data_IF_222548120869
#
_entry.id   IF_222548120869
#
_cell.length_a   1.000
_cell.length_b   1.000
_cell.length_c   1.000
_cell.angle_alpha   90.00
_cell.angle_beta   90.00
_cell.angle_gamma   90.00
#
_symmetry.space_group_name_H-M   'P 1'
#
loop_
_entity.id
_entity.type
_entity.pdbx_description
1 polymer ?
#
# COMPACT_ATOMS: atom_id res chain seq x y z
N UNK A 1 -26.49 11.25 23.03
CA UNK A 1 -25.00 11.81 23.43
C UNK A 1 -24.65 10.25 22.56
N UNK A 2 -24.09 10.23 21.25
CA UNK A 2 -23.62 9.45 20.28
C UNK A 2 -21.76 9.18 21.13
N UNK A 3 -21.78 8.11 21.17
CA UNK A 3 -19.93 7.57 20.92
C UNK A 3 -19.32 8.22 19.79
N UNK A 4 -18.89 9.31 19.74
CA UNK A 4 -17.91 9.92 18.71
C UNK A 4 -17.10 8.90 18.38
N UNK A 5 -16.13 8.03 17.46
CA UNK A 5 -15.76 7.17 17.03
C UNK A 5 -14.69 8.71 16.69
N UNK A 6 -13.85 9.04 17.76
CA UNK A 6 -12.81 9.88 17.31
C UNK A 6 -11.32 9.00 16.89
N UNK A 7 -11.33 8.49 15.28
CA UNK A 7 -10.18 7.89 14.11
C UNK A 7 -9.48 9.14 14.95
N UNK A 8 -8.40 8.90 14.76
CA UNK A 8 -6.87 9.86 14.71
C UNK A 8 -6.72 9.80 13.07
N UNK A 9 -6.31 11.34 12.67
CA UNK A 9 -5.99 11.12 11.59
C UNK A 9 -4.25 11.03 11.90
N UNK A 10 -3.58 10.42 10.94
CA UNK A 10 -2.32 10.31 11.49
C UNK A 10 -1.25 11.04 10.73
N UNK A 11 -0.57 11.54 11.12
CA UNK A 11 0.47 12.06 10.56
C UNK A 11 1.11 11.60 8.94
N UNK A 12 0.74 12.60 8.06
CA UNK A 12 1.83 12.36 6.89
C UNK A 12 3.02 12.45 6.84
N UNK A 13 4.11 10.86 6.38
CA UNK A 13 5.00 10.76 6.72
C UNK A 13 5.95 10.87 5.27
N UNK A 14 5.21 11.15 3.84
CA UNK A 14 5.48 10.92 2.88
C UNK A 14 4.89 9.87 2.12
N UNK A 15 5.22 9.53 1.03
CA UNK A 15 4.76 8.71 -0.57
C UNK A 15 4.28 7.46 -0.02
N UNK A 16 5.25 6.85 1.23
CA UNK A 16 4.63 5.35 1.71
C UNK A 16 3.45 5.10 2.95
N UNK A 17 2.81 6.60 3.09
CA UNK A 17 1.45 6.37 3.88
C UNK A 17 0.80 7.58 3.39
N UNK A 18 0.80 7.85 1.97
CA UNK A 18 -0.16 8.76 1.45
C UNK A 18 -1.04 8.16 1.18
N UNK A 19 -1.60 7.10 0.76
CA UNK A 19 -2.77 6.87 0.01
C UNK A 19 -3.63 6.28 1.42
N UNK A 20 -3.01 5.68 2.49
CA UNK A 20 -3.82 5.25 3.90
C UNK A 20 -4.07 6.43 4.05
N UNK A 21 -3.34 7.75 4.53
CA UNK A 21 -3.49 9.22 4.91
C UNK A 21 -4.88 9.52 4.30
N UNK A 22 -4.84 9.88 3.17
CA UNK A 22 -5.44 10.49 1.65
C UNK A 22 -6.79 9.81 2.38
N UNK A 23 -7.15 8.70 2.35
CA UNK A 23 -8.15 7.78 2.49
C UNK A 23 -8.97 8.08 3.85
N UNK A 24 -8.03 7.82 4.99
CA UNK A 24 -8.37 8.43 6.26
C UNK A 24 -9.07 9.80 6.45
N UNK A 25 -8.72 10.68 5.70
CA UNK A 25 -9.24 12.16 5.44
C UNK A 25 -10.26 12.63 4.91
N UNK A 26 -10.66 11.60 3.80
CA UNK A 26 -11.57 11.41 2.75
C UNK A 26 -12.56 10.96 3.54
N UNK A 27 -12.60 9.98 4.15
CA UNK A 27 -13.58 9.65 5.16
C UNK A 27 -13.95 10.15 6.08
N UNK A 28 -13.22 11.04 7.00
CA UNK A 28 -13.73 11.82 7.66
C UNK A 28 -14.37 13.09 7.16
N UNK A 29 -14.63 13.69 6.39
CA UNK A 29 -14.79 14.51 5.61
C UNK A 29 -16.07 14.41 4.90
N UNK A 30 -16.29 13.09 4.19
CA UNK A 30 -17.15 12.10 3.99
C UNK A 30 -18.37 12.07 4.89
N UNK A 31 -17.94 11.69 6.41
CA UNK A 31 -18.50 11.76 7.72
C UNK A 31 -19.53 12.52 7.61
N UNK A 32 -19.09 14.00 7.81
CA UNK A 32 -19.51 15.17 7.87
C UNK A 32 -19.69 16.05 6.85
N UNK A 33 -20.04 15.69 5.98
CA UNK A 33 -20.35 16.00 4.40
C UNK A 33 -19.37 17.42 3.92
N UNK A 34 -18.16 17.52 4.28
CA UNK A 34 -17.61 18.32 3.81
C UNK A 34 -16.10 17.67 2.99
N UNK A 35 -16.62 17.13 1.68
CA UNK A 35 -15.27 16.34 0.88
C UNK A 35 -15.46 17.52 -0.23
N UNK A 36 -16.32 17.93 -0.44
CA UNK A 36 -16.57 19.39 -1.32
C UNK A 36 -15.05 20.15 -1.31
N UNK A 37 -14.68 20.44 0.17
CA UNK A 37 -14.05 21.39 0.36
C UNK A 37 -12.05 21.19 0.28
N UNK A 38 -12.43 19.87 -0.31
CA UNK A 38 -10.52 19.48 -1.03
C UNK A 38 -10.90 19.10 -2.10
N UNK A 39 -12.30 18.74 -3.05
CA UNK A 39 -12.25 18.61 -4.36
C UNK A 39 -12.04 19.87 -5.28
N UNK A 40 -12.81 21.06 -4.40
CA UNK A 40 -13.38 21.91 -5.50
C UNK A 40 -13.17 23.31 -4.62
N UNK A 41 -12.78 24.41 -5.14
CA UNK A 41 -12.15 25.75 -4.46
C UNK A 41 -13.76 25.99 -3.92
N UNK A 42 -14.25 26.04 -2.66
CA UNK A 42 -15.58 26.55 -2.11
C UNK A 42 -15.15 27.54 -1.77
N UNK A 43 -16.15 28.94 -2.33
CA UNK A 43 -16.14 30.46 -2.37
C UNK A 43 -17.03 30.33 -0.91
N UNK A 44 -16.41 31.71 -0.13
CA UNK A 44 -16.72 32.49 0.52
C UNK A 44 -18.40 32.76 0.22
N UNK A 45 -19.58 32.34 1.07
CA UNK A 45 -20.63 33.39 1.32
C UNK A 45 -20.60 34.87 0.98
N UNK A 46 -21.30 35.55 0.26
CA UNK A 46 -21.55 36.94 0.32
C UNK A 46 -21.68 37.49 1.58
N UNK A 47 -20.82 39.42 1.67
CA UNK A 47 -20.50 39.37 3.11
C UNK A 47 -22.39 40.15 3.78
N UNK A 48 -22.93 40.02 2.46
CA UNK A 48 -24.28 40.42 3.22
C UNK A 48 -25.15 38.91 4.11
N UNK A 49 -24.70 38.26 3.74
CA UNK A 49 -24.97 36.83 4.51
C UNK A 49 -24.42 36.59 6.07
N UNK A 50 -24.51 36.96 7.07
CA UNK A 50 -23.58 36.99 8.16
C UNK A 50 -23.47 35.75 8.87
N UNK A 51 -24.80 34.99 9.10
CA UNK A 51 -24.73 34.21 9.41
C UNK A 51 -23.94 33.00 8.43
N UNK A 52 -24.78 32.47 7.00
CA UNK A 52 -23.77 31.78 6.03
C UNK A 52 -22.13 31.77 6.35
N UNK A 53 -21.98 32.89 6.09
CA UNK A 53 -20.69 33.62 6.38
C UNK A 53 -19.64 33.08 7.88
N UNK A 54 -20.21 33.40 9.16
CA UNK A 54 -19.74 32.42 10.33
C UNK A 54 -20.01 30.88 10.20
N UNK A 55 -20.96 30.07 9.72
CA UNK A 55 -20.82 28.43 9.06
C UNK A 55 -19.73 28.55 8.76
N UNK A 56 -19.66 28.73 7.34
CA UNK A 56 -18.60 29.12 6.23
C UNK A 56 -17.51 29.10 6.96
N UNK A 57 -16.84 29.87 7.96
CA UNK A 57 -15.73 30.14 8.73
C UNK A 57 -15.31 28.97 9.49
N UNK A 58 -16.29 28.58 10.40
CA UNK A 58 -16.02 27.68 11.52
C UNK A 58 -15.53 26.52 10.86
N UNK A 59 -16.52 25.85 9.63
CA UNK A 59 -16.39 25.00 8.89
C UNK A 59 -14.79 24.66 7.96
N UNK A 60 -14.72 25.83 7.60
CA UNK A 60 -13.41 25.96 6.89
C UNK A 60 -12.21 26.04 7.76
N UNK A 61 -12.05 26.62 9.08
CA UNK A 61 -11.05 26.34 10.38
C UNK A 61 -11.00 24.83 10.58
N UNK A 62 -12.32 24.39 10.91
CA UNK A 62 -12.23 22.97 11.34
C UNK A 62 -11.24 21.89 10.14
N UNK A 63 -11.74 22.03 9.29
CA UNK A 63 -11.06 21.36 8.32
C UNK A 63 -9.99 21.49 7.48
N UNK A 64 -9.60 22.86 8.21
CA UNK A 64 -8.09 23.08 8.23
C UNK A 64 -7.10 23.02 9.29
N UNK A 65 -7.28 22.56 10.61
CA UNK A 65 -7.14 22.67 11.47
C UNK A 65 -6.63 20.73 10.94
N UNK A 66 -7.57 20.28 10.95
CA UNK A 66 -7.75 18.28 10.42
C UNK A 66 -6.56 18.16 9.64
N UNK A 67 -6.42 19.14 8.41
CA UNK A 67 -5.59 18.56 7.34
C UNK A 67 -3.98 19.39 7.75
N UNK A 68 -3.96 20.72 8.57
CA UNK A 68 -2.87 21.06 8.82
C UNK A 68 -1.92 20.27 10.12
N UNK A 69 -2.55 19.51 10.92
CA UNK A 69 -2.43 18.88 12.27
C UNK A 69 -1.49 17.57 11.50
N UNK A 70 -1.78 16.88 10.39
CA UNK A 70 -1.99 15.88 9.94
C UNK A 70 -0.65 16.11 8.99
N UNK A 71 -0.13 17.01 8.56
CA UNK A 71 0.89 17.69 7.36
C UNK A 71 2.31 17.62 8.61
N UNK A 72 2.06 17.90 9.82
CA UNK A 72 2.90 18.39 11.09
C UNK A 72 4.66 17.49 10.87
N UNK A 73 4.38 16.54 9.94
CA UNK A 73 5.90 16.17 9.30
C UNK A 73 6.74 16.96 9.14
N UNK A 74 8.18 17.15 9.44
CA UNK A 74 9.18 18.44 9.11
C UNK A 74 9.59 18.10 7.87
N UNK A 75 10.10 16.84 6.98
CA UNK A 75 10.17 15.72 6.12
C UNK A 75 8.89 17.09 5.21
N UNK A 76 7.79 16.41 5.58
CA UNK A 76 6.56 16.59 4.45
C UNK A 76 6.42 18.46 3.75
N UNK A 77 6.23 18.99 5.59
CA UNK A 77 6.16 20.19 5.35
C UNK A 77 7.40 20.92 4.65
N UNK A 78 8.39 20.79 4.89
CA UNK A 78 9.63 21.57 3.80
C UNK A 78 8.97 21.12 2.17
N UNK A 79 8.83 20.06 2.17
CA UNK A 79 8.91 19.85 0.30
C UNK A 79 7.62 20.66 0.27
N UNK A 80 6.66 20.57 0.78
CA UNK A 80 5.32 21.07 0.46
C UNK A 80 6.00 22.77 0.22
N UNK A 81 6.44 23.46 1.30
CA UNK A 81 7.19 24.91 1.17
C UNK A 81 7.86 25.10 0.20
N UNK A 82 9.10 24.40 -0.14
CA UNK A 82 9.38 24.77 -1.42
C UNK A 82 8.39 24.13 -2.80
N UNK A 83 7.75 23.68 -2.78
CA UNK A 83 6.39 23.76 -3.61
C UNK A 83 5.64 24.91 -3.79
N UNK A 84 5.37 26.06 -2.78
CA UNK A 84 5.08 27.12 -2.87
C UNK A 84 3.25 26.81 -1.82
N UNK A 85 3.67 25.86 -0.82
CA UNK A 85 2.65 25.66 0.60
C UNK A 85 3.07 26.25 1.39
N UNK A 86 1.82 27.42 1.79
CA UNK A 86 2.16 28.43 3.33
C UNK A 86 1.44 27.91 4.07
N UNK A 87 1.66 27.86 5.40
CA UNK A 87 0.92 26.73 6.53
C UNK A 87 -0.35 27.59 7.17
N UNK A 88 -0.78 28.62 6.70
CA UNK A 88 -1.99 29.13 7.17
C UNK A 88 -2.91 29.93 6.04
N UNK A 89 -2.51 29.51 4.31
CA UNK A 89 -3.69 30.34 3.40
C UNK A 89 -5.20 29.77 4.07
N UNK A 90 -5.57 28.67 4.67
CA UNK A 90 -6.91 28.55 4.94
C UNK A 90 -7.50 27.87 3.83
N UNK A 91 -7.10 27.75 2.60
CA UNK A 91 -6.96 27.03 1.00
C UNK A 91 -6.69 25.76 0.83
N UNK A 92 -7.96 25.26 1.04
CA UNK A 92 -8.16 23.51 1.70
C UNK A 92 -8.17 23.15 0.36
N UNK A 93 -8.18 23.82 -0.39
CA UNK A 93 -8.46 22.98 -2.07
C UNK A 93 -6.77 22.67 -2.71
N UNK A 94 -6.27 24.55 -2.61
CA UNK A 94 -4.76 24.37 -2.46
C UNK A 94 -4.06 23.50 -1.77
N UNK A 95 -4.10 23.69 -0.65
CA UNK A 95 -3.24 22.54 0.16
C UNK A 95 -3.36 21.41 -0.28
N UNK A 96 -5.18 20.65 -0.58
CA UNK A 96 -5.12 19.50 -1.09
C UNK A 96 -3.83 19.23 -2.16
N UNK A 97 -4.30 19.65 -3.23
CA UNK A 97 -3.95 19.81 -4.40
C UNK A 97 -2.61 19.46 -4.54
N UNK A 98 -1.83 20.43 -3.95
CA UNK A 98 -0.24 20.74 -3.45
C UNK A 98 0.06 19.05 -3.02
N UNK A 99 -0.56 18.73 -1.75
CA UNK A 99 -0.09 17.35 -1.25
C UNK A 99 -0.14 16.59 -2.59
N UNK A 100 -1.47 16.41 -2.76
CA UNK A 100 -1.29 15.39 -4.14
C UNK A 100 -0.09 15.48 -5.18
N UNK A 101 -0.22 16.39 -5.55
CA UNK A 101 1.03 16.73 -6.44
C UNK A 101 2.69 16.36 -5.84
N UNK A 102 3.21 16.92 -4.87
CA UNK A 102 4.00 16.64 -4.25
C UNK A 102 4.72 15.27 -3.57
N UNK A 103 3.75 14.65 -2.81
CA UNK A 103 3.57 13.52 -2.40
C UNK A 103 3.20 12.44 -2.61
N UNK A 104 2.19 12.22 -4.02
CA UNK A 104 1.66 11.22 -4.43
C UNK A 104 2.55 10.87 -5.34
N UNK A 105 3.50 12.01 -6.21
CA UNK A 105 4.54 11.54 -7.00
C UNK A 105 5.51 10.52 -6.23
N UNK A 106 5.72 9.45 -6.78
CA UNK A 106 7.02 8.77 -6.46
C UNK A 106 8.45 9.88 -7.31
N UNK A 107 9.38 9.70 -6.46
CA UNK A 107 10.45 10.17 -7.13
C UNK A 107 10.67 8.98 -8.04
N UNK A 108 11.74 9.93 -9.31
CA UNK A 108 12.24 8.86 -9.99
C UNK A 108 13.56 7.80 -9.73
N UNK A 109 14.03 8.56 -8.91
CA UNK A 109 15.08 7.31 -7.69
C UNK A 109 14.35 6.26 -7.54
N UNK A 110 12.96 6.62 -6.72
CA UNK A 110 11.69 5.37 -6.32
C UNK A 110 11.60 4.54 -7.29
N UNK A 111 11.13 5.03 -8.22
CA UNK A 111 10.84 3.66 -9.44
C UNK A 111 12.04 3.32 -9.96
N UNK A 112 13.10 3.90 -9.84
CA UNK A 112 14.42 3.24 -10.52
C UNK A 112 14.61 1.95 -9.53
N UNK A 113 14.78 2.43 -7.57
CA UNK A 113 14.98 1.60 -6.56
C UNK A 113 13.86 0.08 -6.74
N UNK A 114 12.58 0.91 -7.31
CA UNK A 114 11.79 -0.51 -7.28
C UNK A 114 11.56 -1.17 -8.74
N UNK A 115 12.38 -0.65 -9.57
CA UNK A 115 12.56 -1.30 -11.11
C UNK A 115 13.75 -2.36 -10.41
N UNK A 116 14.83 -1.86 -10.12
CA UNK A 116 15.88 -2.41 -9.55
C UNK A 116 15.72 -3.77 -8.88
N UNK A 117 14.92 -3.11 -7.48
CA UNK A 117 14.67 -4.73 -6.84
C UNK A 117 13.65 -5.46 -7.04
N UNK A 118 12.91 -5.03 -8.19
CA UNK A 118 11.94 -6.08 -9.06
C UNK A 118 12.47 -7.01 -9.63
N UNK A 119 13.48 -6.39 -10.57
CA UNK A 119 14.63 -7.07 -12.00
C UNK A 119 15.48 -7.90 -10.81
N UNK A 120 15.87 -7.73 -9.80
CA UNK A 120 16.89 -8.38 -8.79
C UNK A 120 16.36 -9.58 -8.12
N UNK A 121 14.69 -9.57 -7.87
CA UNK A 121 14.05 -10.30 -7.73
C UNK A 121 14.42 -12.21 -7.51
N UNK A 122 14.41 -12.61 -6.52
CA UNK A 122 14.98 -14.03 -6.58
C UNK A 122 14.42 -14.98 -5.76
N UNK A 123 13.33 -16.38 -5.60
CA UNK A 123 12.86 -16.82 -4.70
C UNK A 123 13.70 -17.31 -4.09
N UNK A 124 14.97 -17.40 -4.39
CA UNK A 124 16.14 -18.29 -3.42
C UNK A 124 16.61 -17.37 -1.56
N UNK A 125 16.11 -15.79 -2.25
CA UNK A 125 15.75 -15.09 -1.08
C UNK A 125 15.13 -15.01 -0.02
N UNK A 126 14.29 -15.87 -0.50
CA UNK A 126 13.10 -15.71 0.45
C UNK A 126 12.97 -17.26 1.10
N UNK A 127 12.42 -17.00 2.78
CA UNK A 127 12.34 -18.45 3.48
C UNK A 127 10.44 -18.56 2.88
N UNK A 128 9.52 -18.29 2.36
CA UNK A 128 8.45 -19.07 1.91
C UNK A 128 8.18 -18.42 0.72
N UNK A 129 7.31 -19.09 -0.13
CA UNK A 129 6.85 -18.69 -1.46
C UNK A 129 5.56 -17.56 -1.08
N UNK A 130 4.89 -17.26 -0.11
CA UNK A 130 4.02 -16.25 0.92
C UNK A 130 4.75 -15.24 0.71
N UNK A 131 6.06 -14.99 1.35
CA UNK A 131 6.67 -14.01 1.22
C UNK A 131 7.38 -13.15 0.24
N UNK A 132 7.49 -14.16 -0.60
CA UNK A 132 8.02 -13.82 -2.02
C UNK A 132 6.60 -13.42 -2.84
N UNK A 133 5.73 -14.08 -2.97
CA UNK A 133 4.02 -13.39 -3.63
C UNK A 133 4.08 -12.33 -2.62
N UNK A 134 3.92 -11.96 -1.48
CA UNK A 134 3.89 -10.80 -1.21
C UNK A 134 4.66 -9.45 -1.92
N UNK A 135 5.83 -9.27 -1.68
CA UNK A 135 7.16 -8.76 -2.27
C UNK A 135 6.97 -8.34 -3.93
N UNK A 136 6.33 -9.86 -4.69
CA UNK A 136 6.49 -9.42 -5.80
C UNK A 136 5.03 -8.21 -5.92
N UNK A 137 3.67 -8.60 -5.38
CA UNK A 137 2.81 -7.92 -5.31
C UNK A 137 3.00 -6.63 -5.32
N UNK A 138 3.93 -6.24 -3.95
CA UNK A 138 3.85 -4.85 -3.89
C UNK A 138 4.99 -4.23 -4.36
N UNK A 139 6.03 -5.28 -5.31
CA UNK A 139 6.61 -3.99 -6.22
C UNK A 139 6.58 -4.08 -7.56
N UNK A 140 5.35 -4.81 -7.72
CA UNK A 140 4.47 -4.73 -9.05
C UNK A 140 3.24 -3.17 -8.86
N UNK A 141 2.63 -3.76 -7.53
CA UNK A 141 1.63 -2.56 -7.75
C UNK A 141 2.34 -1.25 -7.20
N UNK A 142 3.96 -0.64 -7.07
CA UNK A 142 4.31 0.43 -7.02
C UNK A 142 4.59 0.88 -8.62
N UNK A 143 5.41 -0.41 -9.31
CA UNK A 143 5.64 -0.19 -10.93
C UNK A 143 4.60 0.51 -11.44
N UNK A 144 3.74 -0.44 -11.53
CA UNK A 144 1.90 0.01 -12.43
C UNK A 144 1.67 1.35 -12.17
N UNK A 145 1.35 1.73 -10.41
CA UNK A 145 0.97 2.85 -9.95
C UNK A 145 1.98 3.97 -10.56
N UNK A 146 3.48 3.92 -10.57
CA UNK A 146 4.57 4.84 -11.24
C UNK A 146 3.92 5.22 -12.80
N UNK A 147 4.35 3.85 -13.52
CA UNK A 147 3.87 4.02 -15.01
C UNK A 147 2.33 4.82 -15.66
N UNK A 148 1.43 4.24 -14.65
CA UNK A 148 0.23 5.26 -14.56
C UNK A 148 0.66 6.58 -14.73
N UNK A 149 1.56 7.47 -14.03
CA UNK A 149 1.74 8.51 -14.09
C UNK A 149 2.16 9.08 -15.28
N UNK A 150 2.69 8.61 -16.40
CA UNK A 150 3.05 8.61 -17.86
C UNK A 150 2.65 8.19 -18.53
N UNK A 151 1.29 7.86 -18.75
CA UNK A 151 0.12 7.10 -19.21
C UNK A 151 0.47 6.15 -19.59
N UNK A 152 1.58 5.18 -18.91
CA UNK A 152 2.37 3.56 -19.21
C UNK A 152 1.59 2.78 -18.83
N UNK A 153 1.70 1.63 -19.32
CA UNK A 153 1.70 0.35 -17.79
C UNK A 153 2.60 -0.83 -18.45
N UNK A 154 3.13 -0.91 -17.61
CA UNK A 154 4.33 -2.47 -17.98
C UNK A 154 3.45 -3.22 -18.55
N UNK A 155 3.79 -4.55 -19.36
CA UNK A 155 3.34 -5.55 -20.54
C UNK A 155 3.00 -6.43 -18.79
N UNK A 156 2.32 -7.02 -19.30
CA UNK A 156 1.66 -8.58 -18.72
C UNK A 156 2.63 -9.24 -18.42
N UNK A 157 3.29 -9.49 -19.57
CA UNK A 157 3.58 -10.65 -20.52
C UNK A 157 5.38 -10.20 -19.82
N UNK A 158 5.63 -8.85 -19.36
CA UNK A 158 7.01 -8.52 -18.62
C UNK A 158 6.89 -9.15 -17.40
N UNK A 159 6.29 -8.46 -16.70
CA UNK A 159 6.15 -9.27 -15.48
C UNK A 159 5.65 -10.97 -15.15
N UNK A 160 4.78 -11.66 -15.88
CA UNK A 160 4.75 -13.03 -15.65
C UNK A 160 6.12 -13.49 -16.39
N UNK A 161 7.32 -13.62 -17.22
CA UNK A 161 8.00 -13.85 -17.70
C UNK A 161 8.93 -13.57 -16.87
N UNK A 162 8.88 -12.49 -16.05
CA UNK A 162 10.13 -11.92 -15.14
C UNK A 162 10.05 -12.82 -13.62
N UNK A 163 8.58 -12.72 -14.02
CA UNK A 163 8.90 -14.08 -12.25
C UNK A 163 8.86 -15.24 -12.09
N UNK A 164 8.48 -16.00 -13.94
CA UNK A 164 9.43 -17.37 -14.06
C UNK A 164 10.61 -17.66 -13.71
N UNK A 165 11.55 -16.60 -14.25
CA UNK A 165 12.62 -16.35 -14.17
C UNK A 165 13.28 -16.57 -12.74
N UNK A 166 12.66 -15.80 -11.92
CA UNK A 166 12.85 -16.12 -10.54
C UNK A 166 12.82 -17.10 -9.94
N UNK A 167 12.05 -17.86 -10.65
CA UNK A 167 11.90 -19.24 -9.51
C UNK A 167 12.90 -20.33 -10.47
N UNK A 168 13.63 -20.18 -11.35
CA UNK A 168 14.27 -21.28 -11.93
C UNK A 168 14.64 -22.07 -11.42
N UNK A 169 15.96 -21.80 -10.28
CA UNK A 169 16.21 -22.35 -9.39
C UNK A 169 16.20 -23.18 -8.55
N UNK A 170 14.53 -22.97 -8.08
CA UNK A 170 13.57 -23.32 -6.84
C UNK A 170 13.29 -24.33 -7.51
N UNK A 171 12.24 -24.52 -8.34
CA UNK A 171 11.33 -25.33 -8.41
C UNK A 171 11.98 -25.34 -10.12
N UNK A 172 12.88 -25.97 -10.69
CA UNK A 172 13.11 -25.88 -12.45
C UNK A 172 12.27 -27.25 -13.14
N UNK A 173 11.16 -28.03 -12.39
CA UNK A 173 10.45 -28.68 -13.12
C UNK A 173 9.36 -27.79 -13.21
N UNK A 174 8.68 -27.04 -12.52
CA UNK A 174 7.37 -25.77 -12.68
C UNK A 174 7.87 -24.98 -13.72
N UNK A 175 9.11 -24.46 -13.70
CA UNK A 175 9.85 -23.45 -14.67
C UNK A 175 9.60 -24.01 -15.60
N UNK A 176 10.13 -25.32 -16.00
CA UNK A 176 9.99 -25.71 -17.13
C UNK A 176 8.44 -26.09 -18.12
N UNK A 177 7.94 -26.29 -16.94
CA UNK A 177 5.88 -26.30 -17.78
C UNK A 177 5.77 -24.59 -17.57
N UNK A 178 5.82 -23.86 -17.26
CA UNK A 178 5.78 -22.35 -17.26
C UNK A 178 6.40 -21.83 -18.52
N UNK A 179 7.71 -22.00 -18.36
CA UNK A 179 8.13 -21.85 -20.52
C UNK A 179 7.73 -22.55 -21.41
N UNK A 180 6.88 -23.33 -21.12
CA UNK A 180 6.36 -23.83 -22.32
C UNK A 180 5.14 -23.27 -22.56
N UNK A 181 4.40 -22.97 -21.49
CA UNK A 181 2.88 -21.75 -21.10
C UNK A 181 3.06 -20.50 -21.83
N UNK A 182 4.23 -19.97 -21.21
CA UNK A 182 5.00 -18.62 -22.05
C UNK A 182 5.22 -18.55 -23.70
N UNK A 183 5.42 -19.71 -24.05
CA UNK A 183 5.90 -19.80 -25.43
C UNK A 183 5.02 -19.89 -26.38
N UNK A 184 3.87 -20.43 -25.72
CA UNK A 184 2.27 -20.38 -26.26
C UNK A 184 0.94 -19.13 -26.14
N UNK A 185 1.94 -18.61 -24.76
CA UNK A 185 1.07 -17.68 -24.18
C UNK A 185 -0.37 -17.83 -24.35
N UNK A 186 -0.39 -18.79 -23.06
CA UNK A 186 -1.14 -19.64 -22.72
C UNK A 186 -1.07 -18.86 -20.64
N UNK A 187 0.31 -18.70 -20.20
CA UNK A 187 0.69 -18.25 -19.03
C UNK A 187 0.15 -16.70 -19.19
N UNK A 188 -0.93 -16.69 -18.28
CA UNK A 188 -1.44 -15.06 -17.66
C UNK A 188 -1.04 -15.13 -16.45
N UNK A 189 -1.23 -13.89 -16.00
CA UNK A 189 -0.83 -13.70 -14.97
C UNK A 189 -1.32 -14.25 -13.63
N UNK A 190 -3.13 -13.74 -13.72
CA UNK A 190 -4.03 -15.13 -12.81
C UNK A 190 -3.49 -16.50 -12.64
N UNK A 191 -3.03 -16.97 -13.67
CA UNK A 191 -2.86 -18.23 -13.25
C UNK A 191 -1.29 -18.88 -12.68
N UNK A 192 -0.41 -18.13 -13.18
CA UNK A 192 0.84 -17.99 -12.28
C UNK A 192 1.02 -17.93 -10.95
N UNK A 193 0.02 -16.93 -10.56
CA UNK A 193 -0.43 -15.78 -8.78
C UNK A 193 -0.84 -17.76 -8.63
N UNK A 194 -2.30 -17.90 -8.94
CA UNK A 194 -2.04 -19.25 -8.82
C UNK A 194 -1.87 -20.05 -8.26
N UNK A 195 -0.95 -20.49 -9.42
CA UNK A 195 0.00 -21.77 -8.77
C UNK A 195 1.04 -21.39 -7.55
N UNK A 196 1.41 -20.13 -7.83
CA UNK A 196 2.30 -19.93 -6.70
C UNK A 196 2.06 -20.03 -5.62
N UNK A 197 0.66 -19.72 -5.27
CA UNK A 197 -0.51 -19.72 -4.20
C UNK A 197 -0.44 -20.93 -3.82
N UNK A 198 -0.65 -22.00 -4.58
CA UNK A 198 -1.05 -23.33 -4.83
C UNK A 198 0.30 -23.87 -3.90
N UNK A 199 1.48 -23.42 -4.17
CA UNK A 199 2.52 -23.49 -3.67
C UNK A 199 2.98 -23.24 -2.57
N UNK A 200 2.46 -21.92 -2.07
CA UNK A 200 2.54 -21.44 -0.79
C UNK A 200 1.44 -22.25 0.73
N UNK A 201 0.60 -22.84 -0.29
CA UNK A 201 -0.34 -23.59 0.65
C UNK A 201 0.29 -24.86 1.19
N UNK A 202 1.10 -25.65 0.24
CA UNK A 202 1.90 -26.52 0.29
C UNK A 202 3.01 -26.66 1.27
N UNK A 203 3.95 -25.64 0.74
CA UNK A 203 4.85 -25.13 1.88
C UNK A 203 4.42 -25.09 3.58
N UNK A 204 3.47 -24.48 3.89
CA UNK A 204 2.88 -24.38 5.23
C UNK A 204 2.15 -25.27 5.81
N UNK A 205 1.47 -26.21 5.01
CA UNK A 205 0.81 -27.50 5.28
C UNK A 205 2.18 -28.57 5.28
N UNK A 206 3.22 -28.52 4.82
CA UNK A 206 4.61 -29.53 4.44
C UNK A 206 5.14 -29.25 6.05
N UNK A 207 5.24 -27.65 6.58
CA UNK A 207 5.50 -27.30 8.04
C UNK A 207 5.09 -27.47 8.87
N UNK A 208 3.74 -27.97 8.92
CA UNK A 208 2.84 -28.26 9.71
C UNK A 208 3.27 -29.96 10.35
N UNK A 209 3.13 -30.88 8.92
CA UNK A 209 3.53 -32.01 9.03
C UNK A 209 4.85 -32.75 9.81
N UNK A 210 5.46 -32.07 9.65
CA UNK A 210 7.22 -32.17 10.10
C UNK A 210 7.19 -31.53 11.86
N UNK A 211 6.28 -30.58 12.01
CA UNK A 211 5.94 -30.27 13.82
C UNK A 211 5.00 -31.45 14.52
N UNK A 212 4.62 -32.65 13.59
CA UNK A 212 4.07 -33.76 14.51
C UNK A 212 4.78 -34.96 14.67
N UNK A 213 6.38 -34.44 15.50
CA UNK A 213 6.94 -35.98 15.39
C UNK A 213 5.92 -36.33 16.97
N UNK A 214 5.21 -37.44 16.68
CA UNK A 214 5.25 -38.61 17.86
C UNK A 214 5.37 -38.69 18.85
N UNK A 215 4.50 -38.26 20.30
CA UNK A 215 5.06 -38.15 21.65
C UNK A 215 5.41 -39.92 21.73
N UNK A 216 6.06 -40.09 21.51
CA UNK A 216 7.01 -41.39 21.96
C UNK A 216 7.49 -41.88 23.05
N UNK A 217 7.55 -42.15 24.63
CA UNK A 217 7.62 -41.78 25.83
C UNK A 217 9.88 -41.53 26.09
N UNK A 218 10.08 -41.12 26.54
CA UNK A 218 10.76 -40.69 27.59
C UNK A 218 12.60 -40.83 26.81
N UNK A 219 13.28 -40.61 26.94
CA UNK A 219 14.80 -40.08 27.24
C UNK A 219 15.88 -38.48 26.93
N UNK A 220 15.28 -38.34 28.42
CA UNK A 220 16.46 -37.32 28.74
C UNK A 220 17.75 -36.18 27.91
N UNK A 221 17.45 -35.26 27.72
CA UNK A 221 18.60 -34.19 28.34
C UNK A 221 18.88 -32.53 27.34
N UNK A 222 18.33 -32.04 28.61
CA UNK A 222 19.11 -30.31 28.74
C UNK A 222 18.42 -29.38 27.63
N UNK A 223 17.75 -28.37 27.90
CA UNK A 223 17.32 -26.99 27.20
C UNK A 223 17.88 -26.05 28.31
N UNK A 224 18.26 -24.80 28.06
CA UNK A 224 17.84 -23.83 28.85
C UNK A 224 18.86 -22.67 27.40
N UNK A 225 18.63 -21.14 27.66
CA UNK A 225 17.45 -21.16 27.18
C UNK A 225 17.66 -19.98 25.74
N UNK A 226 16.30 -19.39 24.76
CA UNK A 226 16.64 -17.66 24.45
C UNK A 226 15.56 -17.51 24.16
N UNK A 227 15.15 -16.16 24.00
CA UNK A 227 13.49 -15.49 23.80
C UNK A 227 12.80 -15.50 22.61
N UNK A 228 11.62 -15.70 22.70
CA UNK A 228 10.83 -15.93 21.24
C UNK A 228 10.38 -13.89 21.43
N UNK A 229 10.99 -13.05 20.43
CA UNK A 229 10.64 -11.61 20.13
C UNK A 229 9.50 -11.97 18.73
N UNK A 230 7.71 -12.06 19.48
CA UNK A 230 7.01 -12.08 18.23
C UNK A 230 6.40 -11.18 17.39
N UNK A 231 6.85 -10.85 16.38
CA UNK A 231 6.78 -9.79 15.52
C UNK A 231 5.12 -10.02 14.55
N UNK A 232 4.45 -9.21 15.23
CA UNK A 232 2.94 -9.30 14.84
C UNK A 232 2.77 -8.15 13.60
N UNK A 233 3.35 -8.02 12.76
CA UNK A 233 3.27 -6.91 11.29
C UNK A 233 2.10 -7.31 10.12
N UNK A 234 2.09 -9.09 10.25
CA UNK A 234 2.12 -9.07 8.86
C UNK A 234 0.32 -9.76 8.37
N UNK A 235 -0.37 -9.50 9.08
CA UNK A 235 -1.76 -9.33 9.30
C UNK A 235 -2.78 -8.60 8.65
N UNK A 236 -2.02 -7.38 9.00
CA UNK A 236 -2.93 -5.95 8.30
C UNK A 236 -3.28 -6.07 7.40
N UNK A 237 -1.69 -6.67 6.49
CA UNK A 237 -1.78 -6.31 5.35
C UNK A 237 -2.57 -6.47 4.44
N UNK A 238 -3.54 -8.41 4.87
CA UNK A 238 -4.07 -9.64 3.96
C UNK A 238 -5.79 -8.78 3.51
N UNK A 239 -5.93 -8.17 4.84
CA UNK A 239 -7.66 -7.80 4.58
C UNK A 239 -7.18 -6.82 3.51
N UNK A 240 -6.37 -5.81 3.49
CA UNK A 240 -6.75 -4.96 2.79
C UNK A 240 -6.38 -5.07 1.41
N UNK A 241 -5.66 -5.93 0.73
CA UNK A 241 -5.44 -6.73 -0.67
C UNK A 241 -6.35 -7.96 -0.64
N UNK A 242 -7.18 -8.53 0.38
CA UNK A 242 -8.72 -8.88 -0.16
C UNK A 242 -9.96 -8.40 -0.80
N UNK A 243 -10.18 -6.90 -0.27
CA UNK A 243 -11.07 -6.09 -0.28
C UNK A 243 -10.72 -4.93 -1.60
N UNK A 244 -9.88 -4.76 -1.91
CA UNK A 244 -9.42 -4.38 -3.03
C UNK A 244 -10.14 -5.75 -4.29
N UNK A 245 -10.06 -6.36 -4.32
CA UNK A 245 -10.39 -7.38 -5.21
C UNK A 245 -11.83 -7.51 -5.83
N UNK A 246 -12.63 -7.03 -4.97
CA UNK A 246 -14.42 -7.01 -5.27
C UNK A 246 -14.95 -5.48 -5.91
N UNK A 247 -13.85 -4.21 -5.63
CA UNK A 247 -14.41 -3.21 -6.78
C UNK A 247 -14.41 -2.93 -8.21
N UNK A 248 -13.72 -4.19 -9.03
CA UNK A 248 -13.28 -3.44 -10.53
C UNK A 248 -13.86 -4.54 -11.48
N UNK A 249 -15.25 -5.21 -10.49
CA UNK A 249 -16.07 -5.41 -11.75
C UNK A 249 -17.50 -5.82 -10.95
N UNK A 250 -17.42 -4.16 -11.49
CA UNK A 250 -19.46 -3.24 -11.23
C UNK A 250 -19.09 -2.17 -12.24
#
# INVERSE_FOLDING_TARGET
MGSELKATIPVLKGENNYEAWASIIRFHLRYDDLENYIDEDVEAPADTDVEAKKKWNRVSIRVSIMIQESLNDPKVSTKLQAAGWEYHTGDLYKTWTTVRKVIKHESEEAISSYLEEYTHLNRKTFDTMEAFVAKVYYLRNKLDSAYAQWDGKLPEGFHTTHIVNCLKTRYPTNHMFWEKALAKKELLWTKLIEDLNGISKRETEGTRFVSIKVKGAKGNKLNNPSDNTTNNGNKALWLLLSSRRNLLDL
#
